data_IF_538257740218
#
_entry.id   IF_538257740218
#
_cell.length_a   1.000
_cell.length_b   1.000
_cell.length_c   1.000
_cell.angle_alpha   90.00
_cell.angle_beta   90.00
_cell.angle_gamma   90.00
#
_symmetry.space_group_name_H-M   'P 1'
#
loop_
_entity.id
_entity.type
_entity.pdbx_description
1 polymer ?
#
# COMPACT_ATOMS: atom_id res chain seq x y z
N UNK A 1 14.18 3.96 0.05
CA UNK A 1 12.78 3.66 0.85
C UNK A 1 12.91 1.86 1.28
N UNK A 2 12.59 2.26 2.62
CA UNK A 2 12.30 0.89 3.28
C UNK A 2 11.49 -0.25 3.60
N UNK A 3 11.08 -0.08 2.25
CA UNK A 3 9.47 -1.20 1.98
C UNK A 3 10.15 -2.68 1.90
N UNK A 4 11.43 -3.65 2.17
CA UNK A 4 11.88 -4.33 2.66
C UNK A 4 12.07 -4.86 4.32
N UNK A 5 12.50 -3.76 4.99
CA UNK A 5 12.06 -3.50 6.59
C UNK A 5 10.52 -3.34 7.03
N UNK A 6 9.98 -2.85 6.19
CA UNK A 6 8.30 -2.80 6.36
C UNK A 6 7.33 -4.30 6.47
N UNK A 7 8.06 -4.55 5.19
CA UNK A 7 7.80 -5.69 4.77
C UNK A 7 8.08 -6.76 5.40
N UNK A 8 9.45 -7.10 6.16
CA UNK A 8 9.55 -7.92 7.14
C UNK A 8 8.81 -7.63 8.43
N UNK A 9 8.63 -6.56 8.78
CA UNK A 9 8.31 -6.18 10.29
C UNK A 9 6.57 -6.31 10.13
N UNK A 10 5.64 -6.95 9.11
CA UNK A 10 4.36 -6.91 8.28
C UNK A 10 4.38 -8.63 8.56
N UNK A 11 5.38 -9.45 7.74
CA UNK A 11 5.50 -10.11 7.65
C UNK A 11 6.16 -11.47 8.72
N UNK A 12 6.41 -10.26 10.12
CA UNK A 12 6.08 -11.18 11.28
C UNK A 12 5.37 -11.35 12.45
N UNK A 13 3.88 -10.85 11.45
CA UNK A 13 2.92 -10.72 11.42
C UNK A 13 2.13 -12.29 12.03
N UNK A 14 1.69 -12.59 13.41
CA UNK A 14 1.03 -14.01 13.40
C UNK A 14 -0.40 -14.06 12.29
N UNK A 15 -0.51 -15.29 11.49
CA UNK A 15 -1.36 -15.34 10.80
C UNK A 15 -2.82 -15.71 11.13
N UNK A 16 -2.83 -16.14 12.90
CA UNK A 16 -3.94 -15.73 13.42
C UNK A 16 -4.91 -14.61 13.11
N UNK A 17 -4.15 -13.34 13.84
CA UNK A 17 -4.43 -11.65 13.66
C UNK A 17 -5.18 -11.77 12.74
N UNK A 18 -5.28 -12.62 11.40
CA UNK A 18 -5.78 -11.80 10.40
C UNK A 18 -7.48 -12.47 10.33
N UNK A 19 -7.86 -13.77 10.89
CA UNK A 19 -8.64 -14.39 11.75
C UNK A 19 -9.96 -13.52 12.53
N UNK A 20 -9.13 -12.39 13.62
CA UNK A 20 -9.91 -11.75 14.53
C UNK A 20 -10.76 -10.13 13.73
N UNK A 21 -10.71 -10.13 13.07
CA UNK A 21 -11.02 -8.58 11.90
C UNK A 21 -12.30 -8.29 12.05
N UNK A 22 -12.96 -9.57 12.22
CA UNK A 22 -14.62 -9.37 12.04
C UNK A 22 -14.99 -8.91 13.99
N UNK A 23 -14.48 -8.93 14.79
CA UNK A 23 -15.01 -8.66 15.75
C UNK A 23 -14.77 -7.75 17.05
N UNK A 24 -13.49 -6.73 16.41
CA UNK A 24 -13.61 -5.72 17.13
C UNK A 24 -13.75 -4.35 16.97
N UNK A 25 -14.73 -3.77 17.70
CA UNK A 25 -15.20 -2.39 17.51
C UNK A 25 -14.30 -1.53 17.96
N UNK A 26 -13.79 -0.69 17.13
CA UNK A 26 -12.41 0.33 17.28
C UNK A 26 -12.91 0.99 18.13
N UNK A 27 -13.06 1.37 19.73
CA UNK A 27 -13.96 2.64 20.35
C UNK A 27 -12.10 3.00 20.85
N UNK A 28 -12.37 4.52 20.37
CA UNK A 28 -10.79 5.53 20.66
C UNK A 28 -9.86 4.82 19.27
N UNK A 29 -10.08 4.25 18.03
CA UNK A 29 -9.10 4.36 17.55
C UNK A 29 -8.08 5.48 16.87
N UNK A 30 -9.03 6.83 16.48
CA UNK A 30 -8.38 7.85 15.95
C UNK A 30 -7.18 8.68 16.15
N UNK A 31 -6.95 8.83 17.55
CA UNK A 31 -5.37 9.44 18.28
C UNK A 31 -4.51 8.75 17.90
N UNK A 32 -3.94 7.36 18.11
CA UNK A 32 -2.81 6.46 18.63
C UNK A 32 -2.27 6.14 17.09
N UNK A 33 -2.98 6.39 15.99
CA UNK A 33 -2.68 5.57 14.64
C UNK A 33 -1.81 5.83 14.34
N UNK A 34 -1.71 7.18 14.13
CA UNK A 34 -1.18 8.47 13.37
C UNK A 34 0.37 8.22 13.52
N UNK A 35 0.76 7.53 15.07
CA UNK A 35 2.42 7.27 14.87
C UNK A 35 2.99 5.88 14.62
N UNK A 36 1.62 4.93 14.22
CA UNK A 36 2.11 4.10 12.89
C UNK A 36 1.88 4.02 11.58
N UNK A 37 1.32 5.30 10.89
CA UNK A 37 1.35 5.18 9.50
C UNK A 37 1.68 6.43 9.46
N UNK A 38 2.44 6.28 8.01
CA UNK A 38 2.51 7.74 7.24
C UNK A 38 1.96 8.11 6.03
N UNK A 39 1.69 9.06 5.37
CA UNK A 39 1.01 9.13 4.12
C UNK A 39 2.11 8.96 3.27
N UNK A 40 2.20 8.57 2.22
CA UNK A 40 3.33 8.49 0.77
C UNK A 40 2.59 9.18 -0.02
N UNK A 41 3.42 10.61 -0.68
CA UNK A 41 2.64 11.18 -1.57
C UNK A 41 3.46 10.45 -2.79
N UNK A 42 3.95 9.55 -3.31
CA UNK A 42 4.72 8.85 -4.24
C UNK A 42 3.35 7.83 -4.59
N UNK A 43 3.03 7.25 -3.61
CA UNK A 43 1.62 6.06 -3.25
C UNK A 43 0.71 6.53 -3.69
N UNK A 44 0.19 7.90 -2.88
CA UNK A 44 -1.23 8.82 -2.60
C UNK A 44 -1.70 8.02 -1.63
N UNK A 45 -1.44 6.79 -0.73
CA UNK A 45 -2.15 5.88 0.26
C UNK A 45 -1.15 6.40 1.52
N UNK A 46 -1.83 5.91 2.81
CA UNK A 46 -1.25 5.85 3.98
C UNK A 46 -0.56 4.56 4.18
N UNK A 47 0.84 4.31 4.60
CA UNK A 47 1.62 3.15 4.48
C UNK A 47 1.84 2.69 6.23
N UNK A 48 2.02 1.59 6.48
CA UNK A 48 2.39 1.56 8.46
C UNK A 48 4.04 1.84 8.36
N UNK A 49 4.21 2.59 9.24
CA UNK A 49 5.74 2.62 9.65
C UNK A 49 5.69 2.94 11.03
N UNK A 50 6.17 1.68 11.72
CA UNK A 50 6.51 0.69 12.95
C UNK A 50 7.73 1.76 13.58
N UNK A 51 7.62 2.72 14.57
CA UNK A 51 8.73 3.00 15.30
C UNK A 51 9.21 1.77 16.67
N UNK A 52 8.35 0.71 16.52
CA UNK A 52 9.00 -0.35 17.69
C UNK A 52 8.51 -1.55 17.16
N UNK A 53 9.41 -2.65 17.41
CA UNK A 53 9.32 -3.85 16.88
C UNK A 53 7.91 -4.45 17.25
N UNK A 54 7.18 -5.13 16.65
CA UNK A 54 5.77 -5.70 16.14
C UNK A 54 5.37 -6.41 17.87
N UNK A 55 6.08 -6.98 18.53
CA UNK A 55 5.85 -8.02 19.98
C UNK A 55 6.29 -6.91 20.83
N UNK A 56 6.58 -5.71 20.77
CA UNK A 56 6.61 -4.33 21.90
C UNK A 56 4.94 -3.78 21.99
N UNK A 57 4.62 -3.72 20.72
CA UNK A 57 3.62 -3.08 20.54
C UNK A 57 2.05 -3.60 21.31
N UNK A 58 1.22 -2.71 21.78
CA UNK A 58 0.07 -3.61 22.54
C UNK A 58 -0.39 -4.44 21.76
N UNK A 59 -1.06 -5.49 22.42
CA UNK A 59 -1.95 -6.25 21.05
C UNK A 59 -3.49 -5.54 20.81
N UNK A 60 -4.02 -4.46 21.63
CA UNK A 60 -5.03 -3.66 21.01
C UNK A 60 -4.40 -3.20 19.90
N UNK A 61 -3.54 -2.03 20.08
CA UNK A 61 -2.68 -1.44 19.19
C UNK A 61 -2.36 -2.32 17.49
N UNK A 62 -2.13 -3.32 18.05
CA UNK A 62 -1.80 -4.11 16.98
C UNK A 62 -2.69 -4.77 15.84
N UNK A 63 -4.14 -5.19 16.64
CA UNK A 63 -5.18 -5.17 15.67
C UNK A 63 -5.71 -3.91 15.05
N UNK A 64 -5.96 -2.52 15.61
CA UNK A 64 -6.36 -1.49 15.09
C UNK A 64 -5.01 -1.29 13.76
N UNK A 65 -3.52 -1.61 13.84
CA UNK A 65 -2.55 -1.62 12.70
C UNK A 65 -3.17 -1.96 11.87
N UNK A 66 -3.35 -3.46 11.86
CA UNK A 66 -3.88 -4.54 10.55
C UNK A 66 -5.21 -4.45 10.56
N UNK A 67 -6.73 -3.69 11.06
CA UNK A 67 -7.78 -3.39 10.55
C UNK A 67 -7.66 -2.00 9.80
N UNK A 68 -6.78 -0.92 9.81
CA UNK A 68 -6.46 0.23 9.18
C UNK A 68 -5.73 -0.13 7.76
N UNK A 69 -4.87 -0.94 8.14
CA UNK A 69 -4.08 -0.93 6.68
C UNK A 69 -5.21 -2.31 5.53
N UNK A 70 -5.96 -3.02 6.21
CA UNK A 70 -6.50 -3.78 5.65
C UNK A 70 -7.81 -3.09 4.51
N UNK A 71 -8.12 -1.80 5.49
CA UNK A 71 -9.03 -0.58 4.36
C UNK A 71 -8.55 -0.03 3.70
N UNK A 72 -7.47 0.18 3.79
CA UNK A 72 -6.72 0.97 3.10
C UNK A 72 -6.16 -0.09 1.61
N UNK A 73 -5.01 -0.99 1.96
CA UNK A 73 -5.13 -2.10 1.11
C UNK A 73 -6.33 -2.49 0.13
N UNK A 74 -7.60 -2.41 0.73
CA UNK A 74 -8.59 -3.24 -0.31
C UNK A 74 -8.82 -1.66 -1.03
N UNK A 75 -8.55 -0.63 -1.09
CA UNK A 75 -8.48 0.57 -1.80
C UNK A 75 -7.46 0.77 -2.93
N UNK A 76 -6.40 0.57 -3.07
CA UNK A 76 -5.23 0.18 -3.88
C UNK A 76 -5.96 -0.88 -4.82
N UNK A 77 -6.08 -1.23 -5.29
CA UNK A 77 -7.26 -1.64 -6.45
C UNK A 77 -7.54 -0.48 -7.31
N UNK A 78 -8.45 0.38 -6.60
CA UNK A 78 -9.38 1.58 -7.20
C UNK A 78 -8.43 2.62 -7.49
N UNK A 79 -7.17 2.81 -6.95
CA UNK A 79 -6.20 3.66 -6.87
C UNK A 79 -5.39 3.10 -8.21
N UNK A 80 -4.83 1.79 -8.79
CA UNK A 80 -4.45 1.54 -9.90
C UNK A 80 -4.98 1.61 -10.82
N UNK A 81 -6.30 2.01 -10.69
CA UNK A 81 -7.38 1.74 -12.16
C UNK A 81 -7.69 3.36 -12.43
N UNK A 82 -7.02 4.50 -11.53
CA UNK A 82 -7.20 5.99 -11.76
C UNK A 82 -5.88 6.32 -12.35
N UNK A 83 -4.77 5.62 -12.11
CA UNK A 83 -3.72 5.89 -12.30
C UNK A 83 -3.41 5.31 -13.66
N UNK A 84 -4.13 4.18 -14.07
CA UNK A 84 -4.00 3.60 -15.59
C UNK A 84 -4.85 4.22 -16.77
N UNK A 85 -6.00 5.29 -16.39
CA UNK A 85 -6.74 5.95 -16.95
C UNK A 85 -5.97 7.27 -17.20
N UNK A 86 -5.16 7.60 -16.06
CA UNK A 86 -3.97 8.82 -16.88
C UNK A 86 -3.01 8.15 -17.59
N UNK A 87 -2.35 6.99 -17.43
CA UNK A 87 -1.27 6.30 -18.55
C UNK A 87 -2.44 6.18 -19.73
N UNK A 88 -3.45 5.70 -19.87
CA UNK A 88 -3.96 6.11 -21.14
C UNK A 88 -4.31 7.12 -21.92
N UNK A 89 -4.78 8.26 -20.91
CA UNK A 89 -4.98 9.20 -21.68
C UNK A 89 -3.66 10.22 -22.48
N UNK A 90 -2.52 9.78 -21.77
CA UNK A 90 -0.79 10.35 -21.66
C UNK A 90 -0.78 9.50 -23.04
N UNK A 91 -0.64 8.16 -23.08
CA UNK A 91 -0.63 7.41 -24.46
C UNK A 91 -1.65 7.66 -25.60
N UNK A 92 -2.40 8.20 -25.19
CA UNK A 92 -3.04 8.94 -26.35
C UNK A 92 -2.46 9.97 -26.79
N UNK A 93 -2.63 10.90 -26.22
CA UNK A 93 -1.63 12.41 -26.28
C UNK A 93 -0.51 11.91 -27.08
N UNK A 94 0.39 11.10 -26.83
CA UNK A 94 1.72 10.88 -27.40
C UNK A 94 1.46 10.33 -28.42
N UNK A 95 0.63 9.70 -29.07
CA UNK A 95 0.55 8.83 -30.06
C UNK A 95 -0.04 9.94 -31.29
N UNK A 96 -0.23 11.30 -30.53
CA UNK A 96 -0.84 12.42 -31.73
C UNK A 96 0.18 13.38 -31.16
N UNK A 97 1.43 13.21 -30.57
CA UNK A 97 2.30 14.31 -30.33
C UNK A 97 3.63 14.35 -31.42
N UNK A 98 3.32 15.41 -32.39
CA UNK A 98 4.37 15.92 -33.06
C UNK A 98 5.84 16.56 -32.71
N UNK A 99 5.68 16.77 -31.55
CA UNK A 99 6.86 17.56 -30.64
C UNK A 99 7.48 16.62 -29.67
N UNK A 100 9.28 16.55 -30.56
CA UNK A 100 9.59 15.64 -29.78
C UNK A 100 9.91 15.69 -27.91
N UNK A 101 10.27 17.01 -27.73
CA UNK A 101 10.60 17.33 -26.29
C UNK A 101 9.04 17.38 -25.26
N UNK A 102 8.05 17.35 -26.51
CA UNK A 102 6.97 17.01 -24.74
C UNK A 102 6.56 15.41 -25.33
N UNK A 103 6.48 14.80 -26.64
CA UNK A 103 7.13 13.27 -26.56
C UNK A 103 7.35 12.79 -25.37
N UNK A 104 8.67 12.92 -25.11
CA UNK A 104 9.57 12.83 -24.17
C UNK A 104 9.36 12.99 -22.72
N UNK A 105 8.64 14.01 -22.91
CA UNK A 105 7.86 14.38 -20.73
C UNK A 105 6.96 13.36 -20.74
N UNK A 106 5.66 13.19 -22.18
CA UNK A 106 4.92 12.13 -21.70
C UNK A 106 5.14 10.93 -21.45
N UNK A 107 6.11 10.41 -22.01
CA UNK A 107 6.93 9.50 -22.00
C UNK A 107 7.20 8.98 -20.59
N UNK A 108 7.90 9.86 -19.90
CA UNK A 108 8.43 9.96 -18.87
C UNK A 108 7.70 10.02 -17.65
N UNK A 109 6.37 10.93 -17.87
CA UNK A 109 5.10 10.94 -16.60
C UNK A 109 4.73 9.65 -16.82
N UNK A 110 4.30 8.76 -18.31
CA UNK A 110 3.78 7.68 -18.19
C UNK A 110 4.60 6.24 -17.37
N UNK A 111 5.99 6.84 -17.36
CA UNK A 111 6.55 5.59 -16.62
C UNK A 111 6.80 5.52 -15.13
N UNK A 112 6.87 7.36 -14.15
CA UNK A 112 6.45 7.64 -13.63
C UNK A 112 5.50 6.87 -12.73
N UNK A 113 4.13 6.86 -13.92
CA UNK A 113 2.84 6.78 -13.15
C UNK A 113 2.92 4.80 -13.25
N UNK A 114 3.47 4.28 -13.97
CA UNK A 114 3.65 2.82 -14.10
C UNK A 114 4.74 2.04 -12.81
N UNK A 115 5.26 2.72 -12.57
CA UNK A 115 6.21 2.62 -11.59
C UNK A 115 5.07 2.68 -10.02
N UNK A 116 4.27 4.02 -9.88
CA UNK A 116 3.59 3.25 -8.56
C UNK A 116 3.13 3.05 -8.41
N UNK A 117 2.45 2.55 -9.69
CA UNK A 117 1.66 1.26 -10.04
C UNK A 117 2.30 0.09 -9.62
N UNK A 118 3.46 -0.24 -9.92
CA UNK A 118 4.41 -1.80 -9.66
C UNK A 118 4.33 -1.36 -8.13
N UNK A 119 4.93 -0.59 -7.72
CA UNK A 119 4.67 -0.10 -5.91
C UNK A 119 3.43 -0.37 -5.31
N UNK A 120 2.81 0.07 -5.92
CA UNK A 120 0.92 -0.19 -5.45
C UNK A 120 1.11 -1.66 -5.16
N UNK A 121 1.30 -2.09 -5.87
CA UNK A 121 0.76 -3.90 -6.50
C UNK A 121 1.47 -4.63 -5.55
N UNK A 122 3.02 -3.98 -4.99
CA UNK A 122 4.25 -4.76 -4.20
C UNK A 122 3.11 -4.88 -2.51
N UNK A 123 3.06 -3.47 -2.34
CA UNK A 123 2.06 -2.97 -1.30
C UNK A 123 0.95 -3.96 -1.09
N UNK A 124 -0.11 -4.07 -1.87
CA UNK A 124 -0.99 -5.02 -2.12
C UNK A 124 -0.75 -6.42 -1.94
N UNK A 125 0.41 -6.98 -2.46
CA UNK A 125 0.57 -8.89 -2.49
C UNK A 125 1.14 -8.94 -1.13
N UNK A 126 1.81 -8.17 -0.59
CA UNK A 126 2.76 -8.63 0.63
C UNK A 126 2.01 -9.23 2.08
N UNK A 127 1.16 -9.02 1.99
CA UNK A 127 0.09 -9.44 3.14
C UNK A 127 -0.46 -10.37 2.54
N UNK A 128 -1.13 -10.56 1.27
CA UNK A 128 -1.72 -12.02 0.24
C UNK A 128 -0.60 -13.17 0.40
N UNK A 129 0.43 -13.02 0.07
CA UNK A 129 1.80 -14.12 0.51
C UNK A 129 2.00 -14.40 2.00
N UNK A 130 1.61 -13.92 3.00
CA UNK A 130 1.87 -13.87 4.48
C UNK A 130 0.52 -15.02 4.16
N UNK A 131 -0.38 -14.87 4.28
CA UNK A 131 -1.93 -15.79 4.71
C UNK A 131 -1.17 -17.14 3.67
N UNK A 132 -1.27 -16.92 2.44
CA UNK A 132 -1.15 -17.91 1.39
C UNK A 132 0.19 -18.90 1.79
N UNK A 133 1.14 -18.22 2.26
CA UNK A 133 2.42 -18.80 2.74
C UNK A 133 2.12 -19.56 3.88
N UNK A 134 1.31 -19.38 5.01
CA UNK A 134 1.15 -20.72 6.14
C UNK A 134 -0.16 -21.27 5.85
N UNK A 135 -1.01 -21.35 4.68
CA UNK A 135 -2.20 -22.02 4.68
C UNK A 135 -1.95 -23.45 3.75
N UNK A 136 -0.64 -23.69 3.27
CA UNK A 136 0.36 -24.53 3.17
C UNK A 136 0.84 -25.61 3.95
N UNK A 137 1.31 -24.67 4.89
CA UNK A 137 1.60 -25.70 6.37
C UNK A 137 0.79 -26.62 7.11
#
# INVERSE_FOLDING_TARGET
MNQGILAKKILTIPSNFFLFFGTMETENGGVYMEQYFIYDEHLGIEVPELQEEWEDIPEKMQHAILLKWEQIRGKIPDRIKKLEYHINQKQHRLNNEENFEISCSLNSEIADLASIINDLWLWYRLTQNVSEGKAHQ
#
